data_IF_546423156577
#
_entry.id   IF_546423156577
#
_cell.length_a   1.000
_cell.length_b   1.000
_cell.length_c   1.000
_cell.angle_alpha   90.00
_cell.angle_beta   90.00
_cell.angle_gamma   90.00
#
_symmetry.space_group_name_H-M   'P 1'
#
loop_
_entity.id
_entity.type
_entity.pdbx_description
1 polymer ?
#
# COMPACT_ATOMS: atom_id res chain seq x y z
N UNK A 1 -11.44 -9.96 3.27
CA UNK A 1 -11.42 -8.69 2.21
C UNK A 1 -10.27 -8.26 1.74
N UNK A 2 -9.65 -8.87 0.45
CA UNK A 2 -8.88 -8.20 -0.58
C UNK A 2 -9.15 -6.52 -0.66
N UNK A 3 -8.54 -5.85 -0.42
CA UNK A 3 -8.58 -4.97 -0.87
C UNK A 3 -7.46 -4.11 -1.90
N UNK A 4 -7.61 -3.72 -2.88
CA UNK A 4 -7.20 -3.75 -3.74
C UNK A 4 -6.25 -3.14 -3.63
N UNK A 5 -4.85 -3.10 -3.33
CA UNK A 5 -3.69 -2.41 -3.54
C UNK A 5 -2.77 -1.63 -4.02
N UNK A 6 -3.64 -2.47 -5.55
CA UNK A 6 -2.46 -2.23 -7.00
C UNK A 6 -3.32 -1.22 -7.66
N UNK A 7 -2.76 0.35 -8.31
CA UNK A 7 -3.01 0.89 -9.20
C UNK A 7 -3.56 0.57 -10.14
N UNK A 8 -3.00 -0.80 -10.78
CA UNK A 8 -2.82 -1.29 -12.16
C UNK A 8 -4.65 -2.03 -12.11
N UNK A 9 -4.34 -2.92 -10.83
CA UNK A 9 -5.64 -3.82 -10.84
C UNK A 9 -7.10 -2.75 -10.11
N UNK A 10 -6.79 -1.58 -10.00
CA UNK A 10 -7.89 -0.46 -9.69
C UNK A 10 -8.26 -0.23 -11.07
N UNK A 11 -7.54 0.05 -12.09
CA UNK A 11 -7.87 0.34 -13.18
C UNK A 11 -8.07 -0.28 -14.08
N UNK A 12 -7.76 -2.10 -14.20
CA UNK A 12 -7.83 -2.68 -15.19
C UNK A 12 -9.53 -3.36 -14.63
N UNK A 13 -9.65 -3.30 -13.40
CA UNK A 13 -11.23 -3.53 -12.52
C UNK A 13 -12.62 -2.27 -13.36
N UNK A 14 -11.92 -1.25 -13.43
CA UNK A 14 -12.63 0.35 -13.49
C UNK A 14 -12.83 0.01 -15.05
N UNK A 15 -11.74 -0.21 -16.34
CA UNK A 15 -11.97 -0.82 -17.45
C UNK A 15 -13.45 -1.32 -17.79
N UNK A 16 -13.29 -3.04 -17.23
CA UNK A 16 -14.22 -3.55 -16.98
C UNK A 16 -15.27 -3.42 -16.64
N UNK A 17 -15.65 -2.51 -15.82
CA UNK A 17 -16.87 -2.40 -14.96
C UNK A 17 -17.87 -1.46 -16.25
N UNK A 18 -17.10 -0.45 -16.72
CA UNK A 18 -16.87 0.42 -17.94
C UNK A 18 -17.21 -0.51 -19.18
N UNK A 19 -16.73 -1.55 -19.68
CA UNK A 19 -16.76 -2.08 -20.98
C UNK A 19 -18.23 -2.91 -20.70
N UNK A 20 -18.71 -3.52 -19.27
CA UNK A 20 -19.74 -4.14 -19.44
C UNK A 20 -20.72 -3.40 -19.37
N UNK A 21 -20.97 -1.87 -19.25
CA UNK A 21 -21.86 -0.92 -19.06
C UNK A 21 -22.12 0.01 -20.48
N UNK A 22 -21.34 0.07 -21.31
CA UNK A 22 -21.24 0.89 -22.04
C UNK A 22 -21.53 -0.47 -23.10
N UNK A 23 -20.62 -1.39 -23.73
CA UNK A 23 -20.30 -2.10 -24.96
C UNK A 23 -20.57 -3.91 -24.14
N UNK A 24 -21.23 -4.08 -23.27
CA UNK A 24 -21.81 -5.55 -22.89
C UNK A 24 -20.62 -6.67 -22.67
N UNK A 25 -19.83 -6.01 -22.20
CA UNK A 25 -18.97 -6.97 -21.92
C UNK A 25 -17.89 -7.06 -23.28
N UNK A 26 -17.93 -7.39 -24.24
CA UNK A 26 -17.27 -6.74 -25.85
C UNK A 26 -16.65 -6.10 -26.05
N UNK A 27 -14.90 -6.12 -26.21
CA UNK A 27 -13.97 -4.96 -26.74
C UNK A 27 -14.12 -4.60 -27.43
N UNK A 28 -14.70 -5.69 -28.82
CA UNK A 28 -14.20 -5.42 -30.39
C UNK A 28 -15.99 -5.28 -30.85
N UNK A 29 -16.98 -5.09 -29.93
CA UNK A 29 -18.24 -4.52 -30.21
C UNK A 29 -18.17 -3.05 -30.76
N UNK A 30 -18.54 -2.98 -32.13
CA UNK A 30 -18.80 -1.38 -32.88
C UNK A 30 -20.07 -0.70 -32.30
N UNK A 31 -19.93 0.75 -31.45
CA UNK A 31 -20.44 1.35 -30.73
C UNK A 31 -21.49 1.94 -32.25
N UNK A 32 -22.57 2.86 -31.57
CA UNK A 32 -22.95 3.79 -32.38
C UNK A 32 -21.99 4.94 -33.13
N UNK A 33 -21.20 5.01 -32.62
CA UNK A 33 -20.06 6.33 -32.72
C UNK A 33 -18.71 6.17 -33.48
N UNK A 34 -18.70 4.19 -34.34
CA UNK A 34 -18.42 3.42 -34.80
C UNK A 34 -16.79 3.12 -34.09
N UNK A 35 -16.81 3.64 -32.81
CA UNK A 35 -15.97 2.97 -32.28
C UNK A 35 -15.63 1.57 -31.66
N UNK A 36 -14.98 0.69 -31.62
CA UNK A 36 -14.76 -0.37 -30.76
C UNK A 36 -15.15 0.13 -29.49
N UNK A 37 -15.64 -1.08 -28.38
CA UNK A 37 -15.90 -0.88 -27.11
C UNK A 37 -14.23 -0.77 -26.33
N UNK A 38 -13.38 -1.40 -26.79
CA UNK A 38 -12.29 -1.02 -26.09
C UNK A 38 -11.34 0.42 -26.62
N UNK A 39 -11.72 0.76 -27.98
CA UNK A 39 -10.86 2.35 -28.28
C UNK A 39 -12.09 3.27 -27.31
N UNK A 40 -13.71 3.05 -26.89
CA UNK A 40 -14.64 4.22 -26.66
C UNK A 40 -13.91 4.27 -25.07
N UNK A 41 -14.09 2.84 -24.30
CA UNK A 41 -13.53 2.97 -22.76
C UNK A 41 -12.27 3.93 -22.56
N UNK A 42 -11.62 3.68 -23.57
CA UNK A 42 -9.53 3.79 -23.66
C UNK A 42 -9.90 5.51 -23.39
N UNK A 43 -10.95 5.57 -24.20
CA UNK A 43 -10.93 7.93 -24.52
C UNK A 43 -11.65 8.18 -23.30
N UNK A 44 -12.43 7.43 -23.03
CA UNK A 44 -13.13 8.02 -21.25
C UNK A 44 -12.64 7.66 -20.25
N UNK A 45 -11.43 6.51 -19.96
CA UNK A 45 -11.16 6.16 -18.85
C UNK A 45 -10.08 6.75 -17.81
N UNK A 46 -9.94 8.23 -18.36
CA UNK A 46 -8.93 9.21 -17.49
C UNK A 46 -9.45 10.43 -17.77
N UNK A 47 -10.80 10.20 -18.52
CA UNK A 47 -11.64 11.76 -18.77
C UNK A 47 -12.33 12.01 -17.27
N UNK A 48 -12.92 13.36 -17.72
CA UNK A 48 -14.32 13.36 -16.24
C UNK A 48 -15.19 12.79 -16.28
N UNK A 49 -15.36 11.81 -17.52
CA UNK A 49 -17.14 11.00 -16.98
C UNK A 49 -16.26 9.77 -16.49
N UNK A 50 -14.63 9.37 -16.39
CA UNK A 50 -13.89 8.08 -15.85
C UNK A 50 -13.36 8.39 -14.68
N UNK A 51 -12.01 8.16 -14.73
CA UNK A 51 -11.19 8.29 -13.43
C UNK A 51 -10.59 9.55 -12.89
N UNK A 52 -10.72 10.73 -14.03
CA UNK A 52 -10.73 11.68 -13.94
C UNK A 52 -9.38 12.26 -13.82
N UNK A 53 -8.40 11.92 -13.16
CA UNK A 53 -6.92 11.95 -13.56
C UNK A 53 -6.13 10.76 -14.30
N UNK A 54 -5.49 10.60 -14.97
CA UNK A 54 -3.88 9.88 -15.83
C UNK A 54 -3.21 9.64 -14.78
N UNK A 55 -3.35 8.18 -13.83
CA UNK A 55 -2.45 7.83 -12.71
C UNK A 55 -1.00 6.72 -13.75
N UNK A 56 -1.30 6.41 -15.43
CA UNK A 56 -0.44 6.30 -16.21
C UNK A 56 -0.09 7.13 -16.84
N UNK A 57 1.18 7.31 -18.23
CA UNK A 57 0.92 7.26 -18.80
C UNK A 57 1.55 6.44 -20.15
N UNK A 58 1.09 6.36 -21.18
CA UNK A 58 1.31 5.67 -22.40
C UNK A 58 1.73 6.42 -23.42
N UNK A 59 2.39 5.40 -24.48
CA UNK A 59 2.91 6.13 -25.86
C UNK A 59 1.88 6.61 -26.52
N UNK A 60 2.41 7.38 -27.19
CA UNK A 60 1.58 8.33 -28.55
C UNK A 60 0.46 7.36 -29.25
N UNK A 61 -0.73 7.31 -29.76
CA UNK A 61 -1.80 6.69 -29.92
C UNK A 61 -1.42 5.29 -29.36
N UNK A 62 -1.72 5.29 -28.05
CA UNK A 62 -1.61 3.19 -27.67
C UNK A 62 -3.08 3.88 -26.00
N UNK A 63 -3.47 2.59 -26.40
CA UNK A 63 -4.65 2.51 -25.76
C UNK A 63 -3.94 2.23 -24.19
N UNK A 64 -4.34 2.71 -23.15
CA UNK A 64 -4.09 2.09 -21.19
C UNK A 64 -4.43 0.66 -21.41
N UNK A 65 -5.83 0.57 -21.66
CA UNK A 65 -5.90 -1.10 -21.78
C UNK A 65 -6.03 -1.74 -22.55
N UNK A 66 -5.83 -3.19 -23.21
CA UNK A 66 -5.74 -3.88 -24.19
C UNK A 66 -7.19 -4.56 -24.39
N UNK A 67 -7.48 -4.99 -25.30
CA UNK A 67 -8.89 -5.80 -25.50
C UNK A 67 -8.67 -6.90 -24.65
N UNK A 68 -7.64 -7.56 -24.14
CA UNK A 68 -7.38 -8.52 -22.70
C UNK A 68 -8.02 -8.35 -21.47
N UNK A 69 -8.68 -6.45 -21.61
CA UNK A 69 -8.59 -6.21 -20.36
C UNK A 69 -7.44 -6.17 -19.59
N UNK A 70 -6.49 -5.99 -19.87
CA UNK A 70 -4.96 -5.69 -19.09
C UNK A 70 -4.59 -4.57 -19.33
N UNK A 71 -3.51 -4.03 -18.53
CA UNK A 71 -2.96 -2.49 -18.78
C UNK A 71 -1.79 -2.69 -19.44
N UNK A 72 -1.86 -1.47 -20.80
CA UNK A 72 -0.65 -1.88 -21.73
C UNK A 72 0.59 -2.09 -20.98
N UNK A 73 1.13 -3.01 -21.70
CA UNK A 73 2.76 -3.25 -20.84
C UNK A 73 3.68 -2.17 -21.06
N UNK A 74 3.44 -1.19 -21.97
CA UNK A 74 4.61 -0.05 -22.17
C UNK A 74 4.04 1.52 -21.54
N UNK A 75 2.73 0.86 -20.70
CA UNK A 75 2.63 1.76 -19.03
C UNK A 75 3.52 2.41 -18.41
N UNK A 76 3.56 3.61 -17.96
CA UNK A 76 4.27 3.85 -16.75
C UNK A 76 3.63 4.47 -15.94
N UNK A 77 3.45 4.23 -14.73
CA UNK A 77 2.88 4.86 -13.90
C UNK A 77 3.51 6.38 -13.77
N UNK A 78 2.21 7.03 -13.38
CA UNK A 78 2.87 8.36 -13.14
C UNK A 78 2.18 8.98 -14.18
N UNK A 79 2.36 10.61 -14.16
CA UNK A 79 1.89 11.29 -15.53
C UNK A 79 3.29 12.56 -15.34
N UNK A 80 3.05 13.12 -16.66
CA UNK A 80 3.40 14.43 -17.13
C UNK A 80 2.64 15.65 -16.86
N UNK A 81 2.94 16.84 -15.94
CA UNK A 81 2.32 18.17 -15.93
C UNK A 81 3.13 18.93 -15.83
N UNK A 82 3.10 19.75 -17.13
CA UNK A 82 4.44 21.01 -17.10
C UNK A 82 5.68 20.38 -17.41
N UNK A 83 6.69 20.70 -16.60
CA UNK A 83 8.25 19.83 -16.38
C UNK A 83 8.24 18.80 -15.10
N UNK A 84 7.05 18.52 -14.99
CA UNK A 84 7.32 17.77 -13.40
C UNK A 84 6.69 16.01 -13.89
N UNK A 85 7.01 15.50 -13.47
CA UNK A 85 6.57 13.94 -13.96
C UNK A 85 5.72 13.70 -12.04
N UNK A 86 4.47 13.16 -12.62
CA UNK A 86 3.88 13.50 -11.01
C UNK A 86 3.79 11.19 -10.71
N UNK A 87 3.83 11.08 -9.76
CA UNK A 87 3.51 9.45 -9.43
C UNK A 87 3.00 9.77 -7.97
N UNK A 88 1.76 8.72 -8.39
CA UNK A 88 1.10 8.40 -7.19
C UNK A 88 1.78 7.93 -5.67
N UNK A 89 1.77 8.38 -4.50
CA UNK A 89 2.54 8.07 -3.70
C UNK A 89 1.51 6.84 -3.06
N UNK A 90 2.60 5.95 -2.13
CA UNK A 90 2.52 4.82 -1.20
C UNK A 90 2.02 5.25 -0.08
N UNK A 91 1.34 5.60 0.10
CA UNK A 91 0.98 6.17 2.25
C UNK A 91 1.36 5.64 2.59
N UNK A 92 0.70 3.73 2.37
CA UNK A 92 0.68 2.87 3.63
C UNK A 92 2.44 2.32 3.78
N UNK A 93 2.95 2.96 2.64
CA UNK A 93 5.03 2.07 2.83
C UNK A 93 4.90 3.76 3.26
N UNK A 94 4.74 5.04 3.48
CA UNK A 94 5.26 6.42 4.05
C UNK A 94 4.84 6.18 5.29
N UNK A 95 3.62 5.46 5.76
CA UNK A 95 3.68 5.62 6.55
C UNK A 95 3.22 4.69 7.98
N UNK A 96 3.50 3.17 7.15
CA UNK A 96 3.91 2.37 7.91
C UNK A 96 5.14 1.84 7.81
N UNK A 97 6.05 2.01 9.49
CA UNK A 97 7.61 1.40 9.24
C UNK A 97 7.65 -0.17 9.71
N UNK A 98 7.45 -1.16 8.16
CA UNK A 98 7.62 -2.44 8.51
C UNK A 98 8.36 -3.01 9.24
N UNK A 99 10.06 -2.53 9.28
CA UNK A 99 11.28 -2.73 10.66
C UNK A 99 11.55 -2.78 11.61
N UNK A 100 10.17 -2.71 12.08
CA UNK A 100 9.69 -2.40 13.89
C UNK A 100 9.69 -3.84 14.66
N UNK A 101 10.74 -3.94 15.54
CA UNK A 101 11.30 -4.91 15.94
C UNK A 101 11.20 -4.53 17.52
N UNK A 102 9.87 -5.28 18.38
CA UNK A 102 9.97 -4.80 19.71
C UNK A 102 11.10 -6.08 19.97
N UNK A 103 11.89 -5.20 21.19
CA UNK A 103 12.86 -6.07 22.33
C UNK A 103 12.63 -5.80 23.10
N UNK A 104 12.51 -7.42 24.07
CA UNK A 104 12.22 -7.44 25.48
C UNK A 104 13.14 -8.39 26.28
N UNK A 105 14.17 -8.24 27.10
CA UNK A 105 14.92 -8.44 27.80
C UNK A 105 14.77 -8.58 29.20
N UNK A 106 15.03 -9.73 29.73
CA UNK A 106 14.38 -9.53 31.21
C UNK A 106 15.63 -10.59 32.30
N UNK A 107 15.96 -10.16 32.87
CA UNK A 107 16.87 -11.04 33.98
C UNK A 107 16.17 -10.82 35.46
N UNK A 108 16.22 -12.42 35.40
CA UNK A 108 16.16 -12.08 37.23
C UNK A 108 16.98 -13.30 38.33
N UNK A 109 17.38 -12.73 39.20
CA UNK A 109 18.30 -13.25 39.85
C UNK A 109 17.88 -13.61 41.77
N UNK A 110 17.60 -14.84 42.06
CA UNK A 110 17.53 -14.88 43.43
C UNK A 110 18.51 -15.75 44.20
N UNK A 111 18.07 -15.70 45.48
CA UNK A 111 19.19 -16.37 46.59
C UNK A 111 18.63 -16.61 47.94
N UNK A 112 18.98 -17.24 48.89
CA UNK A 112 18.64 -17.49 49.69
C UNK A 112 20.12 -18.14 50.75
N UNK A 113 20.24 -17.52 52.07
CA UNK A 113 20.86 -17.69 52.72
C UNK A 113 19.96 -18.22 53.75
N UNK A 114 20.93 -18.59 54.94
CA UNK A 114 20.36 -18.81 56.26
C UNK A 114 19.49 -17.82 56.89
N UNK A 115 19.97 -16.30 56.67
CA UNK A 115 19.57 -15.37 57.43
C UNK A 115 18.78 -14.26 56.58
N UNK A 116 18.84 -14.47 54.86
CA UNK A 116 18.14 -13.55 54.14
C UNK A 116 17.98 -14.17 53.27
N UNK A 117 17.13 -13.52 52.12
CA UNK A 117 16.25 -14.02 51.04
C UNK A 117 16.71 -12.69 50.01
N UNK A 118 16.84 -13.04 48.90
CA UNK A 118 17.45 -11.58 48.03
C UNK A 118 16.32 -12.25 46.96
N UNK A 119 15.75 -11.32 45.86
CA UNK A 119 15.44 -11.20 45.04
C UNK A 119 15.95 -9.99 43.91
N UNK A 120 16.44 -9.75 42.90
CA UNK A 120 16.62 -8.80 41.85
C UNK A 120 16.07 -9.44 40.58
N UNK A 121 15.54 -8.36 39.99
CA UNK A 121 14.97 -8.12 38.18
C UNK A 121 15.48 -6.95 37.65
N UNK A 122 15.93 -7.30 36.49
CA UNK A 122 16.06 -5.81 35.66
C UNK A 122 15.29 -6.46 33.76
N UNK A 123 14.20 -5.59 33.73
CA UNK A 123 13.89 -5.65 32.53
C UNK A 123 14.46 -4.50 31.86
N UNK A 124 14.79 -4.29 30.57
CA UNK A 124 14.79 -3.66 29.03
C UNK A 124 13.97 -3.96 28.34
N UNK A 125 12.54 -3.08 27.68
CA UNK A 125 12.09 -3.08 26.66
C UNK A 125 12.66 -1.85 25.49
N UNK A 126 12.41 -2.23 24.83
CA UNK A 126 12.42 -1.16 23.35
C UNK A 126 11.67 -1.94 22.23
N UNK A 127 10.28 -1.01 21.86
CA UNK A 127 9.28 -0.73 21.35
C UNK A 127 9.08 0.45 20.12
N UNK A 128 9.96 -0.26 18.95
CA UNK A 128 9.52 0.77 18.24
C UNK A 128 8.25 0.79 17.21
N UNK A 129 7.55 1.99 18.01
CA UNK A 129 5.76 2.14 17.06
C UNK A 129 6.09 2.19 15.53
N UNK A 130 5.07 1.82 14.72
CA UNK A 130 4.77 1.61 13.62
C UNK A 130 4.51 2.60 12.60
N UNK A 131 4.50 3.51 13.46
CA UNK A 131 4.44 5.17 12.85
C UNK A 131 5.93 5.82 13.16
N UNK A 132 6.39 6.18 11.29
CA UNK A 132 7.80 6.61 12.18
C UNK A 132 7.82 8.05 12.73
N UNK A 133 9.11 7.49 13.90
CA UNK A 133 9.54 8.73 14.75
C UNK A 133 8.47 8.09 16.02
N UNK A 134 7.91 7.05 16.03
CA UNK A 134 7.09 6.52 17.51
C UNK A 134 8.03 5.44 17.75
N UNK A 135 8.31 5.94 19.27
CA UNK A 135 9.21 4.89 19.92
C UNK A 135 9.04 4.69 21.27
N UNK A 136 9.13 3.39 22.20
CA UNK A 136 8.88 3.41 23.78
C UNK A 136 10.69 2.99 23.88
N UNK A 137 11.29 3.15 25.28
CA UNK A 137 11.60 2.38 25.81
C UNK A 137 12.28 2.53 27.12
N UNK A 138 11.54 1.13 28.13
CA UNK A 138 11.34 1.25 29.51
C UNK A 138 12.57 0.00 29.96
N UNK A 139 13.41 1.03 30.67
CA UNK A 139 14.08 0.08 32.01
C UNK A 139 13.26 -0.37 33.11
N UNK A 140 13.35 -1.23 33.61
CA UNK A 140 12.98 -1.60 34.87
C UNK A 140 13.49 -2.41 35.88
N UNK A 141 14.12 -2.01 37.11
CA UNK A 141 14.33 -2.44 37.71
C UNK A 141 13.85 -2.81 39.59
N UNK A 142 14.21 -3.98 40.05
CA UNK A 142 13.14 -4.10 41.00
C UNK A 142 14.07 -5.16 42.13
N UNK A 143 14.29 -4.41 43.16
CA UNK A 143 15.02 -5.34 44.48
C UNK A 143 14.07 -5.50 45.65
N UNK A 144 14.17 -7.19 46.03
CA UNK A 144 13.75 -7.44 47.36
C UNK A 144 14.37 -8.28 48.24
N UNK A 145 14.67 -8.17 49.14
CA UNK A 145 15.75 -8.18 50.11
C UNK A 145 14.77 -8.40 51.66
N UNK A 146 14.85 -9.52 52.15
CA UNK A 146 14.04 -10.42 53.60
C UNK A 146 15.30 -10.61 54.38
N UNK A 147 15.13 -10.23 55.35
CA UNK A 147 15.88 -10.91 56.58
C UNK A 147 15.40 -11.28 57.91
#
# INVERSE_FOLDING_TARGET
>A
YDVMTSSQEYVENYYTAMLNGYAGGDPNRVLSNGMTGNQYINSLLFSKDGLGYPVYTVPNGEGYIGVDGKLNPNAKLGRVYGDYYITPDDWEKELLDNGNLRQEYNVNISGSTEKMNYYMSAGYLDDSGLIPGSSFSRLSFRLKADY
#
